data_IF_036578750883
#
_entry.id   IF_036578750883
#
_cell.length_a   1.000
_cell.length_b   1.000
_cell.length_c   1.000
_cell.angle_alpha   90.00
_cell.angle_beta   90.00
_cell.angle_gamma   90.00
#
_symmetry.space_group_name_H-M   'P 1'
#
loop_
_entity.id
_entity.type
_entity.pdbx_description
1 polymer ?
#
# COMPACT_ATOMS: atom_id res chain seq x y z
N UNK A 1 -53.19 61.81 29.79
CA UNK A 1 -54.46 61.23 30.16
C UNK A 1 -54.23 59.88 29.41
N UNK A 2 -54.89 58.93 30.30
CA UNK A 2 -53.98 57.36 30.69
C UNK A 2 -54.52 56.65 29.52
N UNK A 3 -54.02 55.05 29.62
CA UNK A 3 -53.94 54.21 30.14
C UNK A 3 -53.50 52.68 29.57
N UNK A 4 -52.80 52.22 30.90
CA UNK A 4 -52.36 50.95 31.11
C UNK A 4 -51.93 49.73 30.17
N UNK A 5 -51.55 48.97 30.48
CA UNK A 5 -50.43 47.97 31.22
C UNK A 5 -50.27 46.20 31.38
N UNK A 6 -49.40 46.09 31.13
CA UNK A 6 -48.97 44.70 31.84
C UNK A 6 -48.97 43.25 30.30
N UNK A 7 -47.75 43.04 30.00
CA UNK A 7 -47.15 41.48 30.63
C UNK A 7 -47.97 40.70 30.42
N UNK A 8 -47.86 39.33 30.16
CA UNK A 8 -46.33 38.49 30.46
C UNK A 8 -47.14 36.97 29.53
N UNK A 9 -46.49 36.10 28.91
CA UNK A 9 -46.05 35.10 28.85
C UNK A 9 -45.66 34.56 27.54
N UNK A 10 -43.74 34.00 27.78
CA UNK A 10 -43.37 33.02 27.14
C UNK A 10 -43.61 31.94 26.46
N UNK A 11 -43.94 31.44 25.62
CA UNK A 11 -43.81 29.94 25.24
C UNK A 11 -42.50 30.14 23.82
N UNK A 12 -41.05 29.55 24.07
CA UNK A 12 -40.64 29.22 22.79
C UNK A 12 -40.34 27.94 22.27
N UNK A 13 -41.18 27.74 21.25
CA UNK A 13 -41.21 26.45 20.32
C UNK A 13 -40.70 26.34 19.25
N UNK A 14 -39.55 25.92 19.04
CA UNK A 14 -38.97 25.52 17.77
C UNK A 14 -39.69 24.84 16.99
N UNK A 15 -40.08 25.12 15.74
CA UNK A 15 -40.72 24.68 14.85
C UNK A 15 -39.61 23.94 13.81
N UNK A 16 -39.69 22.88 13.94
CA UNK A 16 -38.48 22.27 12.99
C UNK A 16 -39.04 22.36 11.45
N UNK A 17 -38.16 22.82 10.60
CA UNK A 17 -38.28 22.84 9.03
C UNK A 17 -37.34 22.10 8.88
N UNK A 18 -38.35 21.04 7.37
CA UNK A 18 -37.89 19.77 7.40
C UNK A 18 -36.83 20.72 5.78
N UNK A 19 -35.68 19.42 5.20
CA UNK A 19 -35.23 20.51 3.94
C UNK A 19 -35.42 19.44 2.92
N UNK A 20 -36.33 19.94 1.98
CA UNK A 20 -36.36 19.42 0.83
C UNK A 20 -35.35 18.79 0.62
N UNK A 21 -34.94 17.56 0.15
CA UNK A 21 -34.40 16.91 -1.00
C UNK A 21 -34.93 16.42 -2.58
N UNK A 22 -34.88 17.55 -3.38
CA UNK A 22 -34.94 16.68 -4.90
C UNK A 22 -34.66 15.85 -5.34
N UNK A 23 -35.22 15.24 -5.94
CA UNK A 23 -35.15 14.01 -6.56
C UNK A 23 -34.05 14.05 -7.60
N UNK A 24 -32.90 13.32 -7.58
CA UNK A 24 -31.91 13.12 -8.89
C UNK A 24 -32.01 11.69 -9.31
N UNK A 25 -32.99 11.64 -10.36
CA UNK A 25 -33.12 10.76 -11.24
C UNK A 25 -32.12 10.14 -11.87
N UNK A 26 -32.01 9.23 -11.76
CA UNK A 26 -30.77 7.80 -12.14
C UNK A 26 -30.67 7.90 -13.60
N UNK A 27 -29.52 7.68 -14.39
CA UNK A 27 -29.36 7.15 -15.25
C UNK A 27 -28.05 7.44 -15.40
N UNK A 28 -27.77 6.18 -15.61
CA UNK A 28 -26.07 5.37 -16.14
C UNK A 28 -24.91 4.75 -15.32
N UNK A 29 -25.37 3.81 -14.64
CA UNK A 29 -24.75 2.91 -13.76
C UNK A 29 -23.97 1.91 -15.02
N UNK A 30 -23.01 2.11 -15.56
CA UNK A 30 -22.03 1.01 -15.80
C UNK A 30 -21.38 0.76 -14.76
N UNK A 31 -21.63 0.42 -13.54
CA UNK A 31 -21.00 -0.39 -12.64
C UNK A 31 -20.74 -1.90 -13.02
N UNK A 32 -19.97 -2.59 -13.64
CA UNK A 32 -19.63 -3.64 -14.34
C UNK A 32 -19.23 -4.72 -12.46
N UNK A 33 -20.34 -5.42 -12.12
CA UNK A 33 -20.35 -6.05 -11.19
C UNK A 33 -19.37 -7.09 -11.33
N UNK A 34 -18.09 -6.83 -10.59
CA UNK A 34 -16.74 -7.18 -10.44
C UNK A 34 -17.01 -8.21 -9.44
N UNK A 35 -17.44 -9.58 -9.55
CA UNK A 35 -17.28 -10.69 -8.71
C UNK A 35 -15.92 -11.27 -8.51
N UNK A 36 -15.92 -11.33 -7.15
CA UNK A 36 -13.72 -11.32 -6.79
C UNK A 36 -13.69 -12.84 -8.23
N UNK A 37 -12.88 -12.78 -8.26
CA UNK A 37 -11.85 -13.72 -9.09
C UNK A 37 -11.81 -15.18 -8.47
N UNK A 38 -11.68 -16.49 -8.89
CA UNK A 38 -11.27 -17.40 -7.58
C UNK A 38 -9.67 -17.49 -7.89
N UNK A 39 -9.04 -17.41 -6.67
CA UNK A 39 -7.54 -17.13 -6.71
C UNK A 39 -6.64 -18.22 -7.32
N UNK A 40 -7.03 -19.54 -7.57
CA UNK A 40 -6.57 -20.26 -8.65
C UNK A 40 -6.73 -19.89 -10.36
N UNK A 41 -7.60 -19.37 -10.44
CA UNK A 41 -7.55 -18.46 -11.44
C UNK A 41 -6.54 -17.37 -11.87
N UNK A 42 -6.54 -16.67 -10.50
CA UNK A 42 -5.34 -15.43 -10.95
C UNK A 42 -3.99 -15.77 -10.99
N UNK A 43 -3.81 -17.20 -10.29
CA UNK A 43 -2.57 -17.49 -10.21
C UNK A 43 -2.01 -18.02 -11.96
N UNK A 44 -2.86 -18.36 -12.46
CA UNK A 44 -2.98 -19.30 -14.15
C UNK A 44 -2.10 -17.84 -14.49
N UNK A 45 -3.46 -17.10 -14.93
CA UNK A 45 -3.66 -15.47 -15.30
C UNK A 45 -2.20 -15.18 -15.31
N UNK A 46 -1.78 -15.05 -13.68
CA UNK A 46 -0.31 -14.19 -13.76
C UNK A 46 0.89 -15.01 -14.40
N UNK A 47 0.63 -16.17 -14.39
CA UNK A 47 1.90 -16.95 -15.26
C UNK A 47 1.53 -17.31 -16.56
N UNK A 48 0.92 -16.77 -17.02
CA UNK A 48 0.58 -16.39 -18.88
C UNK A 48 0.83 -15.46 -18.73
N UNK A 49 1.09 -13.97 -18.40
CA UNK A 49 1.52 -12.96 -18.51
C UNK A 49 2.39 -12.72 -19.63
N UNK A 50 2.84 -12.02 -20.71
CA UNK A 50 3.56 -11.97 -21.74
C UNK A 50 4.78 -11.47 -20.85
N UNK A 51 5.26 -10.53 -20.12
CA UNK A 51 5.67 -9.94 -18.99
C UNK A 51 6.77 -11.11 -18.00
N UNK A 52 5.75 -12.31 -17.40
CA UNK A 52 6.01 -13.02 -16.57
C UNK A 52 6.72 -13.83 -17.26
N UNK A 53 6.28 -14.10 -18.70
CA UNK A 53 6.97 -15.54 -18.93
C UNK A 53 8.09 -14.57 -19.88
N UNK A 54 8.29 -13.28 -20.53
CA UNK A 54 9.78 -12.66 -20.93
C UNK A 54 10.81 -13.05 -19.38
N UNK A 55 10.52 -12.49 -18.14
CA UNK A 55 11.61 -12.28 -17.18
C UNK A 55 11.60 -13.96 -16.68
N UNK A 56 10.90 -15.08 -16.96
CA UNK A 56 11.33 -16.15 -16.42
C UNK A 56 12.46 -16.69 -17.12
N UNK A 57 12.11 -16.54 -19.06
CA UNK A 57 12.75 -16.81 -19.94
C UNK A 57 14.81 -16.34 -20.15
N UNK A 58 14.70 -15.02 -19.20
CA UNK A 58 15.89 -14.36 -19.06
C UNK A 58 16.73 -14.78 -17.68
N UNK A 59 16.91 -16.13 -17.39
CA UNK A 59 17.39 -16.18 -16.47
C UNK A 59 19.08 -16.16 -16.41
N UNK A 60 19.47 -15.85 -17.75
CA UNK A 60 20.65 -15.46 -17.35
C UNK A 60 20.72 -13.93 -16.89
N UNK A 61 19.44 -12.95 -16.85
CA UNK A 61 19.95 -11.65 -16.09
C UNK A 61 19.14 -11.78 -14.69
N UNK A 62 17.97 -12.42 -14.65
CA UNK A 62 17.21 -12.35 -14.09
C UNK A 62 16.63 -13.58 -12.95
N UNK A 63 16.20 -13.55 -11.58
CA UNK A 63 16.37 -14.49 -10.77
C UNK A 63 14.30 -15.10 -10.57
N UNK A 64 14.27 -15.49 -10.58
CA UNK A 64 12.52 -15.47 -9.71
C UNK A 64 12.54 -15.62 -8.56
N UNK A 65 12.18 -15.34 -7.75
CA UNK A 65 12.35 -14.92 -5.55
C UNK A 65 10.70 -15.27 -5.41
N UNK A 66 10.77 -16.01 -4.55
CA UNK A 66 9.72 -16.48 -3.68
C UNK A 66 9.30 -15.10 -2.59
N UNK A 67 8.18 -14.27 -2.95
CA UNK A 67 7.98 -13.55 -1.85
C UNK A 67 7.60 -13.75 -0.76
N UNK A 68 8.16 -13.19 0.42
CA UNK A 68 7.83 -13.21 1.89
C UNK A 68 8.60 -14.59 2.38
N UNK A 69 9.51 -15.24 1.87
CA UNK A 69 10.04 -16.41 1.90
C UNK A 69 10.89 -16.58 3.26
N UNK A 70 11.11 -15.21 4.05
CA UNK A 70 11.65 -15.17 5.10
C UNK A 70 10.88 -15.40 6.46
N UNK A 71 9.50 -14.62 6.46
CA UNK A 71 8.29 -14.52 7.14
C UNK A 71 7.88 -16.37 7.30
N UNK A 72 7.73 -16.31 8.72
CA UNK A 72 7.50 -17.58 9.19
C UNK A 72 6.06 -17.73 8.82
N UNK A 73 5.14 -18.67 8.79
CA UNK A 73 3.76 -18.79 8.74
C UNK A 73 3.34 -18.77 10.12
N UNK A 74 3.52 -18.74 11.30
CA UNK A 74 3.06 -17.83 12.69
C UNK A 74 3.24 -16.00 12.40
N UNK A 75 4.01 -15.52 11.74
CA UNK A 75 4.21 -14.09 11.43
C UNK A 75 3.10 -13.86 10.25
N UNK A 76 3.58 -14.35 9.06
CA UNK A 76 2.88 -14.29 7.62
C UNK A 76 1.33 -13.22 8.19
N UNK A 77 0.39 -14.22 9.19
CA UNK A 77 -0.71 -13.51 9.62
C UNK A 77 -0.84 -12.00 10.08
N UNK A 78 -0.07 -11.58 10.63
CA UNK A 78 0.33 -10.35 11.03
C UNK A 78 1.43 -9.38 9.79
N UNK A 79 1.49 -10.08 9.15
CA UNK A 79 2.25 -9.08 7.65
C UNK A 79 1.44 -8.16 7.05
N UNK A 80 1.60 -7.52 6.88
CA UNK A 80 0.34 -6.66 6.30
C UNK A 80 0.31 -6.78 4.49
N UNK A 81 1.53 -7.09 3.66
CA UNK A 81 1.36 -6.96 2.61
C UNK A 81 1.22 -8.86 1.86
N UNK A 82 2.03 -9.55 3.49
CA UNK A 82 2.01 -10.63 2.88
C UNK A 82 0.83 -11.72 3.65
N UNK A 83 0.08 -11.04 3.97
CA UNK A 83 -1.22 -11.58 5.15
C UNK A 83 -2.22 -11.07 4.80
N UNK A 84 -2.15 -9.82 5.89
CA UNK A 84 -3.88 -8.88 6.25
C UNK A 84 -4.50 -8.12 4.76
N UNK A 85 -3.26 -7.96 3.98
CA UNK A 85 -3.88 -7.86 2.51
C UNK A 85 -4.35 -8.49 1.69
N UNK A 86 -4.21 -10.00 2.02
CA UNK A 86 -3.80 -10.99 1.00
C UNK A 86 -5.73 -11.47 0.81
N UNK A 87 -6.05 -11.94 -0.17
CA UNK A 87 -7.16 -12.73 -0.23
C UNK A 87 -7.88 -12.24 -1.55
N UNK A 88 -9.45 -13.10 -1.80
CA UNK A 88 -10.28 -12.65 -2.59
C UNK A 88 -10.59 -11.24 -2.62
N UNK A 89 -10.85 -10.62 -4.02
CA UNK A 89 -11.09 -8.78 -3.87
C UNK A 89 -9.41 -8.13 -3.14
N UNK A 90 -8.91 -8.39 -2.68
CA UNK A 90 -7.71 -7.76 -2.22
C UNK A 90 -6.23 -8.08 -3.00
N UNK A 91 -4.98 -8.50 -2.63
CA UNK A 91 -4.18 -8.60 -3.11
C UNK A 91 -4.14 -10.31 -3.53
N UNK A 92 -5.05 -10.35 -5.02
CA UNK A 92 -5.36 -11.96 -5.17
C UNK A 92 -4.56 -12.97 -5.94
N UNK A 93 -3.11 -12.41 -5.49
CA UNK A 93 -2.72 -14.09 -5.77
C UNK A 93 -1.02 -13.34 -5.19
N UNK A 94 -0.29 -14.49 -4.71
CA UNK A 94 1.62 -14.10 -4.66
C UNK A 94 2.30 -13.47 -5.86
N UNK A 95 2.87 -12.34 -5.74
CA UNK A 95 3.51 -12.03 -6.94
C UNK A 95 4.27 -12.50 -7.54
N UNK A 96 4.43 -12.36 -8.74
CA UNK A 96 5.46 -12.45 -9.28
C UNK A 96 6.82 -12.05 -9.28
N UNK A 97 7.85 -12.14 -8.56
CA UNK A 97 9.11 -11.45 -7.99
C UNK A 97 10.13 -11.79 -9.12
N UNK A 98 11.25 -10.84 -9.53
CA UNK A 98 11.51 -10.61 -10.48
C UNK A 98 13.16 -10.04 -9.95
N UNK A 99 14.11 -10.08 -9.31
CA UNK A 99 15.72 -9.55 -8.86
C UNK A 99 16.70 -10.11 -9.76
N UNK A 100 17.38 -8.82 -10.37
CA UNK A 100 18.30 -8.80 -11.44
C UNK A 100 19.47 -9.83 -10.71
N UNK A 101 20.30 -10.05 -11.33
CA UNK A 101 21.53 -10.69 -11.07
C UNK A 101 22.88 -10.14 -9.93
N UNK A 102 22.67 -8.57 -10.27
CA UNK A 102 23.29 -7.39 -9.71
C UNK A 102 22.84 -6.63 -8.70
N UNK A 103 21.37 -7.75 -7.89
CA UNK A 103 20.17 -6.89 -7.28
C UNK A 103 20.46 -5.60 -7.03
N UNK A 104 20.42 -5.09 -8.47
CA UNK A 104 20.02 -3.10 -8.40
C UNK A 104 18.58 -3.23 -9.12
N UNK A 105 17.93 -4.15 -9.55
CA UNK A 105 16.67 -3.92 -10.27
C UNK A 105 15.92 -5.10 -9.54
N UNK A 106 14.47 -4.32 -9.11
CA UNK A 106 12.85 -5.17 -8.48
C UNK A 106 11.96 -5.19 -10.15
N UNK A 107 11.62 -6.33 -10.78
CA UNK A 107 10.31 -6.18 -11.20
C UNK A 107 9.23 -7.22 -10.22
N UNK A 108 8.38 -6.67 -9.76
CA UNK A 108 7.62 -7.35 -9.25
C UNK A 108 5.81 -7.08 -9.77
N UNK A 109 5.67 -7.70 -9.73
CA UNK A 109 3.84 -8.08 -10.59
C UNK A 109 2.91 -8.86 -9.92
N UNK A 110 2.17 -7.72 -9.77
CA UNK A 110 1.08 -7.79 -8.18
C UNK A 110 -0.44 -7.30 -9.20
N UNK A 111 -1.32 -8.51 -8.58
CA UNK A 111 -2.62 -8.26 -8.71
C UNK A 111 -3.25 -7.28 -7.98
N UNK A 112 -4.31 -6.42 -8.11
CA UNK A 112 -4.49 -5.57 -6.97
C UNK A 112 -6.48 -5.91 -7.10
N UNK A 113 -6.91 -6.08 -6.26
CA UNK A 113 -8.74 -6.17 -6.15
C UNK A 113 -9.26 -5.39 -5.58
N UNK A 114 -10.59 -5.53 -5.83
CA UNK A 114 -11.72 -3.92 -5.96
C UNK A 114 -11.82 -4.18 -4.11
N UNK A 115 -11.49 -4.94 -3.14
CA UNK A 115 -11.80 -4.52 -2.00
C UNK A 115 -10.57 -3.56 -0.96
N UNK A 116 -9.69 -3.01 -2.02
CA UNK A 116 -8.53 -2.33 -1.46
C UNK A 116 -8.91 -1.11 -2.44
N UNK A 117 -10.35 -0.59 -2.86
CA UNK A 117 -10.08 0.67 -3.14
C UNK A 117 -10.11 1.84 -2.28
N UNK A 118 -9.81 3.20 -2.99
CA UNK A 118 -9.99 4.42 -2.24
C UNK A 118 -11.86 5.05 -2.69
N UNK A 119 -11.64 4.76 -4.07
CA UNK A 119 -12.77 5.39 -4.60
C UNK A 119 -13.55 4.46 -5.40
N UNK A 120 -14.50 4.19 -5.44
CA UNK A 120 -15.13 2.86 -6.77
C UNK A 120 -14.77 2.51 -7.80
N UNK A 121 -14.13 1.66 -7.72
CA UNK A 121 -13.28 0.78 -8.92
C UNK A 121 -11.88 1.91 -9.12
N UNK A 122 -11.40 2.60 -8.20
CA UNK A 122 -10.01 3.16 -8.55
C UNK A 122 -9.23 2.67 -6.57
N UNK A 123 -7.78 1.62 -7.13
CA UNK A 123 -6.99 1.18 -6.10
C UNK A 123 -6.81 3.07 -5.38
N UNK A 124 -6.87 2.40 -4.10
CA UNK A 124 -6.32 3.38 -2.86
C UNK A 124 -4.98 3.68 -2.93
N UNK A 125 -4.60 4.99 -3.30
CA UNK A 125 -3.69 5.37 -3.28
C UNK A 125 -2.46 5.20 -2.40
N UNK A 126 -2.77 4.91 -1.07
CA UNK A 126 -2.10 4.59 -0.20
C UNK A 126 -1.75 2.99 -0.30
N UNK A 127 -2.42 2.45 -0.92
CA UNK A 127 -2.34 0.55 -1.10
C UNK A 127 -1.18 1.00 -1.80
N UNK A 128 -1.15 1.63 -3.18
CA UNK A 128 -0.21 2.09 -3.85
C UNK A 128 1.38 2.26 -3.63
N UNK A 129 1.04 3.06 -2.68
CA UNK A 129 2.31 3.38 -1.80
C UNK A 129 3.13 2.42 -0.89
N UNK A 130 2.22 1.90 -0.22
CA UNK A 130 2.66 0.75 0.46
C UNK A 130 3.11 -0.71 -0.70
N UNK A 131 2.60 -0.85 -1.88
CA UNK A 131 3.27 -1.80 -2.50
C UNK A 131 4.60 -0.78 -3.26
N UNK A 132 4.60 0.13 -3.21
CA UNK A 132 5.67 0.73 -3.21
C UNK A 132 7.04 1.09 -2.79
N UNK A 133 6.43 0.92 -1.40
CA UNK A 133 7.05 0.89 -0.26
C UNK A 133 8.22 -0.11 -0.37
N UNK A 134 6.84 -1.55 0.06
CA UNK A 134 7.82 -2.50 0.28
C UNK A 134 8.95 -3.18 -1.17
N UNK A 135 8.16 -2.79 -2.58
CA UNK A 135 9.01 -3.17 -3.26
C UNK A 135 10.33 -2.57 -3.50
N UNK A 136 10.53 -1.04 -2.86
CA UNK A 136 12.00 -0.04 -3.45
C UNK A 136 12.74 -1.18 -1.71
N UNK A 137 11.69 -1.81 -0.37
CA UNK A 137 12.78 -1.96 0.13
C UNK A 137 13.20 -3.03 -0.18
N UNK A 138 12.83 -4.18 -1.21
CA UNK A 138 13.20 -5.22 -1.37
C UNK A 138 14.69 -5.29 -1.98
N UNK A 139 14.44 -4.17 -3.05
CA UNK A 139 15.61 -3.56 -3.70
C UNK A 139 16.38 -3.08 -3.55
N UNK A 140 16.46 -2.01 -2.29
CA UNK A 140 17.63 -1.30 -1.45
C UNK A 140 18.24 -2.04 -0.72
N UNK A 141 17.94 -2.55 0.44
CA UNK A 141 18.32 -3.02 1.59
C UNK A 141 19.22 -4.08 1.01
N UNK A 142 19.15 -5.08 0.10
CA UNK A 142 20.09 -6.12 0.06
C UNK A 142 21.67 -5.30 -0.66
N UNK A 143 21.68 -3.94 -0.70
CA UNK A 143 22.42 -3.35 -0.63
C UNK A 143 22.71 -2.41 -0.41
N UNK A 144 22.27 -2.73 1.14
CA UNK A 144 22.97 -1.74 2.30
C UNK A 144 23.96 -2.79 3.17
N UNK A 145 24.79 -1.74 3.62
CA UNK A 145 25.79 -2.25 5.12
C UNK A 145 24.64 -3.07 6.20
N UNK A 146 25.32 -4.88 6.23
CA UNK A 146 24.22 -6.04 7.35
C UNK A 146 23.29 -6.44 6.61
N UNK A 147 22.69 -5.75 5.19
CA UNK A 147 21.64 -6.18 4.83
C UNK A 147 19.88 -6.05 5.45
N UNK A 148 20.30 -4.38 6.04
CA UNK A 148 19.64 -4.08 6.97
C UNK A 148 19.16 -2.41 6.33
N UNK A 149 17.85 -2.10 6.65
CA UNK A 149 17.48 -0.81 6.17
C UNK A 149 16.08 -0.36 6.75
N UNK A 150 15.83 0.86 6.67
CA UNK A 150 14.50 1.12 6.98
C UNK A 150 14.35 2.51 6.14
N UNK A 151 12.86 2.86 5.59
CA UNK A 151 12.10 3.90 4.77
C UNK A 151 13.25 4.91 5.53
N UNK A 152 13.75 5.95 4.64
CA UNK A 152 13.62 7.03 5.63
C UNK A 152 13.10 8.34 4.93
N UNK A 153 12.39 8.38 3.56
CA UNK A 153 11.88 8.98 2.59
C UNK A 153 11.18 8.08 1.50
N UNK A 154 10.35 8.60 1.21
CA UNK A 154 9.57 8.24 -0.10
C UNK A 154 8.55 8.90 -0.19
N UNK A 155 8.78 9.18 -1.87
CA UNK A 155 8.08 10.60 -2.28
C UNK A 155 8.04 9.79 -3.71
N UNK A 156 6.09 10.04 -4.09
CA UNK A 156 5.11 9.59 -4.84
C UNK A 156 4.25 10.67 -5.71
N UNK A 157 4.71 10.39 -6.96
CA UNK A 157 3.72 11.46 -7.57
C UNK A 157 2.81 10.24 -8.56
N UNK A 158 0.88 10.39 -7.98
CA UNK A 158 0.33 9.69 -8.91
C UNK A 158 0.44 10.50 -10.09
N UNK A 159 -0.07 9.55 -11.39
CA UNK A 159 -0.05 10.55 -12.70
C UNK A 159 -1.27 10.06 -13.32
N UNK A 160 -2.15 8.60 -13.45
CA UNK A 160 -3.48 8.69 -13.85
C UNK A 160 -3.89 7.65 -12.27
N UNK A 161 -4.89 7.32 -12.12
CA UNK A 161 -6.16 6.41 -11.67
C UNK A 161 -5.70 5.17 -12.19
N UNK A 162 -5.31 4.57 -10.88
CA UNK A 162 -5.15 2.88 -11.07
C UNK A 162 -6.67 2.30 -10.98
N UNK A 163 -6.93 1.94 -12.12
CA UNK A 163 -8.04 0.95 -11.90
C UNK A 163 -8.04 -0.17 -10.97
N UNK A 164 -8.71 -0.82 -10.64
CA UNK A 164 -9.18 -2.22 -9.86
C UNK A 164 -9.30 -2.93 -10.39
N UNK A 165 -8.93 -4.53 -9.83
CA UNK A 165 -9.12 -6.07 -10.09
C UNK A 165 -8.33 -5.57 -11.93
N UNK A 166 -7.05 -5.62 -11.37
CA UNK A 166 -5.92 -5.61 -12.13
C UNK A 166 -4.68 -6.30 -12.04
N UNK A 167 -3.77 -6.69 -13.02
CA UNK A 167 -2.87 -6.68 -12.45
C UNK A 167 -1.49 -5.38 -12.98
N UNK A 168 -0.44 -5.27 -11.68
CA UNK A 168 0.14 -4.19 -11.87
C UNK A 168 1.38 -4.17 -12.05
N UNK A 169 2.75 -3.61 -12.37
CA UNK A 169 3.75 -4.40 -12.91
C UNK A 169 4.62 -2.97 -11.98
N UNK A 170 5.14 -3.18 -10.84
CA UNK A 170 6.05 -2.38 -10.09
C UNK A 170 7.56 -2.56 -10.80
N UNK A 171 8.26 -1.57 -11.40
CA UNK A 171 9.93 -1.76 -11.66
C UNK A 171 10.17 -1.22 -11.19
N UNK A 172 11.58 -1.21 -9.80
CA UNK A 172 12.42 -0.45 -9.22
C UNK A 172 13.99 -0.57 -9.09
N UNK A 173 14.69 0.42 -9.35
CA UNK A 173 16.05 0.56 -9.36
C UNK A 173 16.56 1.08 -8.42
N UNK A 174 18.05 0.77 -7.87
CA UNK A 174 19.23 1.07 -7.34
C UNK A 174 19.80 2.55 -7.98
N UNK A 175 19.29 3.32 -7.39
CA UNK A 175 20.20 4.55 -8.60
C UNK A 175 21.98 4.99 -7.84
N UNK A 176 21.63 4.73 -6.61
CA UNK A 176 23.16 4.91 -6.15
C UNK A 176 23.26 4.37 -4.37
N UNK A 177 24.20 4.49 -3.99
CA UNK A 177 24.66 3.78 -2.74
C UNK A 177 25.41 4.32 -2.35
N UNK A 178 25.40 5.27 -1.06
CA UNK A 178 26.42 6.25 -0.30
C UNK A 178 26.87 5.79 1.35
N UNK A 179 27.51 5.04 1.72
CA UNK A 179 27.86 4.65 2.83
C UNK A 179 26.45 3.81 3.36
N UNK A 180 25.88 4.35 4.30
CA UNK A 180 24.28 3.91 4.78
C UNK A 180 23.40 4.28 4.00
N UNK A 181 23.16 4.66 3.13
CA UNK A 181 22.25 5.26 2.14
C UNK A 181 22.19 4.34 1.08
N UNK A 182 21.31 4.00 0.76
CA UNK A 182 20.47 3.80 -0.69
C UNK A 182 19.05 4.43 -1.59
N UNK A 183 19.23 4.73 -2.40
CA UNK A 183 18.91 5.60 -3.27
C UNK A 183 17.96 5.05 -4.50
N UNK A 184 16.77 4.57 -4.74
CA UNK A 184 15.38 4.17 -5.77
C UNK A 184 14.80 4.75 -6.02
N UNK A 185 14.99 4.59 -7.47
CA UNK A 185 13.67 5.36 -7.94
C UNK A 185 12.77 3.89 -8.60
N UNK A 186 11.26 4.23 -8.66
CA UNK A 186 10.36 2.99 -9.15
C UNK A 186 9.34 3.67 -10.02
N UNK A 187 8.75 2.82 -10.21
CA UNK A 187 7.31 3.34 -11.48
C UNK A 187 6.65 1.85 -11.46
N UNK A 188 4.87 2.57 -11.34
CA UNK A 188 3.91 1.33 -11.36
C UNK A 188 3.41 1.80 -12.56
N UNK A 189 2.98 0.30 -13.42
CA UNK A 189 2.28 0.70 -14.42
C UNK A 189 1.34 -0.60 -14.86
N UNK A 190 0.37 -0.15 -15.57
CA UNK A 190 -0.56 -1.25 -16.12
C UNK A 190 0.37 -2.10 -17.00
N UNK A 191 -0.06 -3.39 -17.73
CA UNK A 191 0.17 -4.50 -18.00
C UNK A 191 0.15 -3.99 -19.69
N UNK A 192 -0.89 -2.82 -20.00
CA UNK A 192 -0.55 -2.31 -21.14
C UNK A 192 0.24 -1.03 -21.06
N UNK A 193 0.90 -0.70 -19.95
CA UNK A 193 2.08 0.08 -19.83
C UNK A 193 1.42 1.88 -19.40
N UNK A 194 0.58 1.84 -19.21
CA UNK A 194 -0.12 2.56 -18.24
C UNK A 194 0.56 2.97 -17.57
N UNK A 195 1.34 4.56 -17.32
CA UNK A 195 2.15 4.85 -15.80
C UNK A 195 0.72 5.29 -15.16
N UNK A 196 0.85 4.34 -13.50
CA UNK A 196 0.00 4.98 -12.95
C UNK A 196 0.83 5.74 -11.51
N UNK A 197 1.63 5.42 -11.47
CA UNK A 197 2.51 6.20 -10.10
C UNK A 197 4.28 5.99 -10.71
N UNK A 198 4.86 7.31 -10.21
CA UNK A 198 5.96 6.96 -9.61
C UNK A 198 6.42 7.64 -9.21
N UNK A 199 8.20 6.74 -7.99
CA UNK A 199 8.04 7.73 -6.73
C UNK A 199 9.67 7.34 -6.83
N UNK A 200 10.40 7.92 -5.85
CA UNK A 200 12.11 8.04 -5.16
C UNK A 200 11.82 7.92 -3.81
N UNK A 201 12.76 7.12 -3.26
CA UNK A 201 12.76 6.29 -1.94
C UNK A 201 13.89 6.38 -1.52
N UNK A 202 14.15 6.75 -0.28
CA UNK A 202 15.67 7.04 0.65
C UNK A 202 14.92 5.45 1.55
N UNK A 203 16.62 4.63 1.55
CA UNK A 203 16.98 3.90 2.65
C UNK A 203 18.16 4.11 3.65
N UNK A 204 17.97 3.41 4.62
CA UNK A 204 18.84 4.05 5.76
C UNK A 204 19.34 2.62 6.81
N UNK A 205 20.28 2.16 6.43
CA UNK A 205 21.17 1.05 7.41
C UNK A 205 21.51 2.02 8.52
N UNK A 206 20.69 1.19 9.73
CA UNK A 206 21.12 1.71 11.00
C UNK A 206 22.40 1.55 11.28
N UNK A 207 22.58 2.48 12.91
CA UNK A 207 23.90 2.27 12.91
C UNK A 207 24.21 1.33 14.21
N UNK A 208 23.43 0.65 14.40
CA UNK A 208 23.46 -0.58 15.82
C UNK A 208 22.51 -1.32 15.04
N UNK A 209 23.12 -2.40 16.08
CA UNK A 209 22.43 -4.19 15.25
C UNK A 209 20.84 -3.96 15.70
N UNK A 210 20.19 -4.48 15.03
CA UNK A 210 18.54 -4.44 15.05
C UNK A 210 18.07 -4.84 16.45
N UNK A 211 18.49 -5.81 16.66
CA UNK A 211 18.48 -6.58 18.09
C UNK A 211 18.61 -5.09 19.43
N UNK A 212 19.24 -4.71 19.47
CA UNK A 212 19.69 -3.51 20.51
C UNK A 212 18.72 -2.75 19.82
N UNK A 213 18.42 -2.01 19.23
CA UNK A 213 17.27 -1.30 18.96
C UNK A 213 16.23 -1.69 18.99
N UNK A 214 15.58 -3.05 18.62
CA UNK A 214 14.76 -3.29 19.95
C UNK A 214 14.51 -3.61 21.12
N UNK A 215 15.12 -4.03 21.83
CA UNK A 215 15.54 -4.00 22.82
C UNK A 215 15.17 -2.39 23.86
N UNK A 216 15.86 -1.28 23.14
CA UNK A 216 15.85 0.29 23.49
C UNK A 216 14.16 0.36 23.12
N UNK A 217 13.50 0.17 21.74
CA UNK A 217 12.12 0.44 21.38
C UNK A 217 11.04 0.23 23.00
N UNK A 218 11.53 -1.35 23.42
CA UNK A 218 10.73 -2.00 24.16
C UNK A 218 11.58 -2.15 25.18
N UNK A 219 11.92 -1.21 25.74
CA UNK A 219 12.06 -0.86 27.38
C UNK A 219 11.78 0.93 27.53
N UNK A 220 11.83 1.62 26.44
CA UNK A 220 11.08 3.06 26.16
C UNK A 220 9.45 2.90 26.52
N UNK A 221 9.10 1.31 25.30
CA UNK A 221 7.37 1.43 25.56
C UNK A 221 6.83 1.08 26.99
N UNK A 222 7.90 0.27 27.86
CA UNK A 222 7.20 -0.14 29.10
C UNK A 222 7.47 0.87 30.26
N UNK A 223 8.76 1.95 29.77
CA UNK A 223 8.66 3.02 30.99
C UNK A 223 7.49 4.17 30.08
N UNK A 224 6.88 4.13 29.04
CA UNK A 224 5.98 5.03 28.90
C UNK A 224 4.48 4.57 29.91
N UNK A 225 4.40 2.54 29.70
CA UNK A 225 3.28 2.78 29.98
C UNK A 225 3.40 2.19 31.81
N UNK A 226 4.58 2.43 32.55
CA UNK A 226 4.38 2.77 33.76
C UNK A 226 4.42 3.87 34.32
N UNK A 227 4.68 5.02 33.46
CA UNK A 227 4.46 6.16 33.67
C UNK A 227 3.03 6.51 33.06
N UNK A 228 2.43 6.09 32.59
CA UNK A 228 0.92 6.54 32.39
C UNK A 228 -0.22 5.94 33.40
N UNK A 229 0.42 4.53 33.94
CA UNK A 229 -0.27 3.92 35.38
C UNK A 229 0.01 4.52 36.14
N UNK A 230 1.27 4.96 36.93
CA UNK A 230 1.49 5.73 38.24
C UNK A 230 0.55 7.38 38.04
N UNK A 231 0.17 7.48 36.75
CA UNK A 231 -0.44 9.29 36.62
C UNK A 231 -2.46 9.07 36.95
N UNK A 232 -2.75 7.51 36.97
CA UNK A 232 -4.33 6.95 36.80
C UNK A 232 -4.28 6.89 38.00
#
# INVERSE_FOLDING_TARGET
MPISSVATVVDNTVTAVKPHAEEITSQNDNIVDLQPQPQKDLQQQLEELEIVKTYMADSENWLRRIAHAHVSDEKIVHHLTAGTLRGAGKLGVAPALFQSKDEKQILNVLHVGTSLCGHPNITHGGLLATLLDETTAMNAIPNLPGKTGFTANLNINYRHPCIADQFIVIHSEVTSVEGRKAFVKATLKGIDGTLYVEATALFIAPKVAISQLTEQLTQAKNASLAEAEARA
#
